data_IF_246362315160
#
_entry.id   IF_246362315160
#
_cell.length_a   1.000
_cell.length_b   1.000
_cell.length_c   1.000
_cell.angle_alpha   90.00
_cell.angle_beta   90.00
_cell.angle_gamma   90.00
#
_symmetry.space_group_name_H-M   'P 1'
#
loop_
_entity.id
_entity.type
_entity.pdbx_description
1 polymer ?
#
# COMPACT_ATOMS: atom_id res chain seq x y z
N UNK A 1 5.74 9.13 6.96
CA UNK A 1 5.77 8.82 5.44
C UNK A 1 4.25 9.34 5.41
N UNK A 2 3.51 9.41 3.68
CA UNK A 2 2.87 9.51 3.36
C UNK A 2 2.12 10.79 3.30
N UNK A 3 3.28 12.10 3.58
CA UNK A 3 2.80 13.34 3.36
C UNK A 3 2.55 13.78 1.75
N UNK A 4 1.41 14.30 1.39
CA UNK A 4 1.57 14.82 -0.08
C UNK A 4 2.31 15.74 -0.46
N UNK A 5 3.43 15.00 -1.40
CA UNK A 5 4.46 15.42 -2.07
C UNK A 5 3.62 17.00 -2.71
N UNK A 6 4.65 17.79 -2.80
CA UNK A 6 4.69 19.48 -4.10
C UNK A 6 4.41 19.19 -5.18
N UNK A 7 4.10 18.20 -5.81
CA UNK A 7 4.06 17.37 -7.07
C UNK A 7 3.99 16.48 -6.85
N UNK A 8 2.67 15.26 -7.34
CA UNK A 8 1.95 14.16 -7.65
C UNK A 8 2.33 13.87 -9.21
N UNK A 9 2.77 13.66 -10.11
CA UNK A 9 3.26 13.39 -10.95
C UNK A 9 2.60 12.16 -11.42
N UNK A 10 2.32 11.73 -12.76
CA UNK A 10 2.02 10.49 -13.86
C UNK A 10 1.17 9.44 -12.98
N UNK A 11 0.47 9.67 -12.14
CA UNK A 11 -1.02 9.00 -11.19
C UNK A 11 -2.42 9.65 -11.35
N UNK A 12 -2.37 10.69 -12.62
CA UNK A 12 -3.43 11.47 -13.16
C UNK A 12 -4.35 10.26 -13.56
N UNK A 13 -4.10 9.43 -14.29
CA UNK A 13 -5.12 8.28 -14.89
C UNK A 13 -5.55 7.16 -13.98
N UNK A 14 -4.98 6.79 -12.97
CA UNK A 14 -5.23 6.23 -11.69
C UNK A 14 -6.63 6.86 -10.76
N UNK A 15 -6.01 8.16 -10.32
CA UNK A 15 -6.90 8.76 -9.75
C UNK A 15 -8.12 8.98 -10.54
N UNK A 16 -7.91 9.30 -11.89
CA UNK A 16 -9.10 9.52 -12.75
C UNK A 16 -10.46 8.37 -13.06
N UNK A 17 -9.73 6.96 -13.10
CA UNK A 17 -10.56 5.70 -12.82
C UNK A 17 -10.99 5.51 -11.55
N UNK A 18 -10.39 6.26 -9.99
CA UNK A 18 -11.42 5.97 -8.94
C UNK A 18 -11.96 7.25 -8.65
N UNK A 19 -12.13 8.06 -9.52
CA UNK A 19 -12.83 9.34 -9.61
C UNK A 19 -14.48 8.71 -10.33
N UNK A 20 -14.17 7.92 -11.36
CA UNK A 20 -15.44 7.38 -12.41
C UNK A 20 -15.92 6.11 -11.47
N UNK A 21 -14.98 5.42 -10.77
CA UNK A 21 -16.24 4.26 -9.74
C UNK A 21 -16.64 5.33 -8.95
N UNK A 22 -16.17 6.43 -7.94
CA UNK A 22 -16.89 7.45 -7.19
C UNK A 22 -18.36 8.03 -7.66
N UNK A 23 -18.40 7.87 -9.36
CA UNK A 23 -19.70 8.51 -10.30
C UNK A 23 -20.29 7.66 -10.42
N UNK A 24 -19.96 5.94 -10.41
CA UNK A 24 -21.11 4.86 -10.75
C UNK A 24 -20.85 3.85 -9.63
N UNK A 25 -21.51 4.03 -8.25
CA UNK A 25 -21.45 3.38 -6.96
C UNK A 25 -21.77 2.02 -7.49
N UNK A 26 -22.60 1.95 -8.57
CA UNK A 26 -23.27 0.31 -8.77
C UNK A 26 -22.27 -0.43 -9.55
N UNK A 27 -21.40 0.30 -10.56
CA UNK A 27 -20.28 -0.53 -10.88
C UNK A 27 -19.51 -2.16 -10.55
N UNK A 28 -19.91 -1.79 -9.22
CA UNK A 28 -19.66 -3.39 -8.66
C UNK A 28 -17.56 -3.95 -8.64
N UNK A 29 -17.19 -2.51 -8.72
CA UNK A 29 -15.62 -2.94 -9.43
C UNK A 29 -14.91 -2.47 -7.82
N UNK A 30 -13.67 -2.77 -7.72
CA UNK A 30 -12.82 -3.02 -6.52
C UNK A 30 -11.28 -1.96 -7.08
N UNK A 31 -10.32 -1.82 -6.41
CA UNK A 31 -9.07 -1.60 -7.07
C UNK A 31 -8.14 -2.51 -6.39
N UNK A 32 -7.16 -2.79 -6.52
CA UNK A 32 -6.16 -3.70 -6.56
C UNK A 32 -4.88 -2.90 -6.94
N UNK A 33 -4.26 -2.00 -5.70
CA UNK A 33 -3.22 -1.40 -6.09
C UNK A 33 -1.96 -1.89 -5.24
N UNK A 34 -0.91 -2.27 -6.76
CA UNK A 34 0.00 -2.81 -5.94
C UNK A 34 1.95 -2.31 -6.78
N UNK A 35 2.74 -2.03 -5.74
CA UNK A 35 4.36 -1.72 -6.51
C UNK A 35 5.08 -1.80 -5.40
N UNK A 36 6.55 -1.67 -5.95
CA UNK A 36 7.60 -1.37 -4.72
C UNK A 36 7.34 -0.50 -3.92
N UNK A 37 7.96 -0.87 -2.25
CA UNK A 37 8.00 0.08 -1.81
C UNK A 37 8.39 2.16 -2.08
N UNK A 38 8.42 2.89 -1.74
CA UNK A 38 8.43 3.94 -2.13
C UNK A 38 8.30 4.51 -3.91
N UNK A 39 7.55 4.01 -4.48
CA UNK A 39 7.02 4.11 -5.07
C UNK A 39 5.67 5.04 -5.18
N UNK A 40 4.95 5.66 -4.08
CA UNK A 40 4.09 6.61 -3.99
C UNK A 40 2.70 6.04 -3.92
N UNK A 41 2.85 4.83 -3.49
CA UNK A 41 1.33 3.90 -3.41
C UNK A 41 0.72 4.92 -2.01
N UNK A 42 1.31 5.03 -0.85
CA UNK A 42 -0.17 5.63 0.01
C UNK A 42 -0.42 7.02 -0.42
N UNK A 43 0.40 7.95 -1.14
CA UNK A 43 0.50 9.20 -1.81
C UNK A 43 -0.64 9.03 -2.30
N UNK A 44 -0.70 7.81 -3.51
CA UNK A 44 -2.18 7.95 -4.33
C UNK A 44 -3.24 7.24 -3.22
N UNK A 45 -3.02 6.79 -2.80
CA UNK A 45 -4.42 6.45 -1.54
C UNK A 45 -4.69 7.61 -0.92
N UNK A 46 -3.94 8.78 -0.23
CA UNK A 46 -4.30 9.45 0.20
C UNK A 46 -5.39 10.83 -0.25
N UNK A 47 -5.12 10.61 -2.14
CA UNK A 47 -5.75 11.26 -3.12
C UNK A 47 -6.85 10.47 -2.90
N UNK A 48 -6.96 9.52 -3.18
CA UNK A 48 -8.21 8.42 -3.33
C UNK A 48 -9.22 8.54 -1.77
N UNK A 49 -8.73 8.99 -0.75
CA UNK A 49 -9.62 9.17 0.58
C UNK A 49 -10.35 10.65 0.24
N UNK A 50 -9.12 11.51 0.04
CA UNK A 50 -9.83 12.82 -0.46
C UNK A 50 -10.72 13.30 -1.82
N UNK A 51 -10.46 12.43 -2.51
CA UNK A 51 -11.35 12.48 -3.60
C UNK A 51 -12.95 11.90 -3.51
N UNK A 52 -12.77 11.00 -2.28
CA UNK A 52 -14.34 10.30 -1.80
C UNK A 52 -14.51 10.81 -0.73
N UNK A 53 -13.84 11.31 0.12
CA UNK A 53 -14.53 12.50 1.01
C UNK A 53 -15.59 13.70 0.47
N UNK A 54 -14.66 14.37 -0.46
CA UNK A 54 -14.76 15.62 -1.44
C UNK A 54 -16.38 15.02 -2.47
N UNK A 55 -16.12 13.77 -2.49
CA UNK A 55 -17.51 12.89 -3.28
C UNK A 55 -18.92 12.95 -2.29
N UNK A 56 -18.84 13.12 -0.73
CA UNK A 56 -19.01 12.63 0.35
C UNK A 56 -19.52 10.99 0.52
N UNK A 57 -18.51 10.94 0.32
CA UNK A 57 -18.32 8.80 0.43
C UNK A 57 -17.74 8.71 1.83
N UNK A 58 -18.61 7.54 2.42
CA UNK A 58 -17.46 7.36 4.12
C UNK A 58 -16.41 6.63 3.74
N UNK A 59 -15.19 6.80 4.22
CA UNK A 59 -13.88 5.97 3.66
C UNK A 59 -13.32 5.80 5.51
N UNK A 60 -13.25 4.19 5.50
CA UNK A 60 -12.85 3.97 6.39
C UNK A 60 -10.88 3.50 5.22
N UNK A 61 -10.12 3.72 6.26
CA UNK A 61 -8.57 3.93 6.60
C UNK A 61 -8.32 2.80 7.10
N UNK A 62 -7.35 2.21 6.59
CA UNK A 62 -6.19 1.61 7.60
C UNK A 62 -4.59 1.28 6.77
N UNK A 63 -3.92 1.07 7.97
CA UNK A 63 -2.45 0.16 7.38
C UNK A 63 -2.28 -0.86 8.32
N UNK A 64 -2.84 -2.17 7.40
CA UNK A 64 -2.85 -3.51 8.34
C UNK A 64 -1.10 -3.91 8.42
N UNK A 65 -1.18 -4.40 9.57
CA UNK A 65 0.27 -5.39 10.23
C UNK A 65 0.01 -6.72 10.51
N UNK A 66 0.91 -7.59 10.74
CA UNK A 66 1.07 -9.00 10.80
C UNK A 66 -0.06 -9.69 11.63
N UNK A 67 0.15 -8.25 13.26
CA UNK A 67 -1.02 -8.81 14.09
C UNK A 67 -2.75 -8.59 13.66
N UNK A 68 -2.57 -7.67 12.73
CA UNK A 68 -4.31 -7.37 12.07
C UNK A 68 -4.48 -8.40 11.11
N UNK A 69 -3.46 -9.14 10.32
CA UNK A 69 -3.94 -10.17 9.58
C UNK A 69 -4.19 -11.74 10.35
N UNK A 70 -3.68 -11.89 11.36
CA UNK A 70 -4.12 -13.19 12.09
C UNK A 70 -5.93 -13.40 12.26
N UNK A 71 -6.28 -14.39 11.87
CA UNK A 71 -7.68 -14.89 11.37
C UNK A 71 -8.52 -13.86 12.89
N UNK A 72 -8.17 -14.27 13.84
CA UNK A 72 -9.05 -13.44 15.10
C UNK A 72 -9.00 -12.53 14.93
N UNK A 73 -7.82 -11.13 14.47
CA UNK A 73 -8.67 -9.76 14.41
C UNK A 73 -8.20 -9.25 14.16
N UNK A 74 -8.03 -9.78 12.69
CA UNK A 74 -9.12 -9.43 10.83
C UNK A 74 -9.98 -9.08 10.83
N UNK A 75 -11.26 -10.01 11.41
CA UNK A 75 -12.55 -9.75 11.69
C UNK A 75 -12.81 -8.58 12.19
N UNK A 76 -12.42 -8.08 13.58
CA UNK A 76 -12.59 -7.52 14.53
C UNK A 76 -11.97 -6.16 14.03
N UNK A 77 -10.85 -6.52 13.28
CA UNK A 77 -10.25 -5.19 12.52
C UNK A 77 -11.12 -4.65 11.47
N UNK A 78 -11.80 -5.37 10.59
CA UNK A 78 -12.62 -4.48 9.45
C UNK A 78 -14.01 -4.42 10.35
N UNK A 79 -14.43 -5.35 11.40
CA UNK A 79 -15.72 -4.74 12.46
C UNK A 79 -15.37 -3.34 12.56
N UNK A 80 -14.39 -3.27 13.61
CA UNK A 80 -14.12 -1.45 14.02
C UNK A 80 -14.11 -0.89 13.17
N UNK A 81 -13.17 -0.54 11.86
CA UNK A 81 -13.56 0.32 10.88
C UNK A 81 -15.17 0.56 10.34
N UNK A 82 -16.11 -0.49 9.96
CA UNK A 82 -17.06 -0.66 9.70
C UNK A 82 -17.96 0.57 11.06
N UNK A 83 -17.79 0.37 12.08
CA UNK A 83 -18.17 0.93 13.23
C UNK A 83 -17.80 2.27 13.43
N UNK A 84 -16.41 2.62 13.18
CA UNK A 84 -16.05 3.84 12.38
C UNK A 84 -16.87 4.94 11.95
N UNK A 85 -17.12 4.17 10.51
CA UNK A 85 -18.04 4.66 9.61
C UNK A 85 -19.49 5.46 10.22
N UNK A 86 -20.03 4.59 11.08
CA UNK A 86 -21.33 4.94 12.10
C UNK A 86 -20.92 6.29 12.50
N UNK A 87 -19.99 6.75 13.19
CA UNK A 87 -19.61 8.04 13.69
C UNK A 87 -19.62 9.24 12.70
N UNK A 88 -19.54 8.76 11.53
CA UNK A 88 -18.86 10.24 10.63
C UNK A 88 -20.14 10.51 9.80
N UNK A 89 -21.41 9.31 9.89
CA UNK A 89 -22.27 9.96 9.47
C UNK A 89 -23.45 11.36 10.11
N UNK A 90 -23.02 12.20 9.51
CA UNK A 90 -23.37 13.04 10.51
C UNK A 90 -25.16 13.09 10.08
N UNK A 91 -26.35 14.29 10.75
CA UNK A 91 -27.34 14.32 10.53
C UNK A 91 -27.94 14.88 12.43
N UNK A 92 -29.41 14.79 12.08
CA UNK A 92 -30.51 14.79 12.71
C UNK A 92 -30.54 14.05 13.78
N UNK A 93 -31.38 13.92 14.82
CA UNK A 93 -31.42 12.77 15.93
C UNK A 93 -32.09 11.23 15.47
N UNK A 94 -32.81 11.25 14.80
CA UNK A 94 -33.19 9.89 13.35
C UNK A 94 -32.17 9.36 12.69
N UNK A 95 -31.04 10.10 12.27
CA UNK A 95 -29.73 9.81 11.54
C UNK A 95 -28.48 8.95 12.71
N UNK A 96 -28.75 9.75 14.03
CA UNK A 96 -28.03 9.15 14.96
C UNK A 96 -28.51 8.31 15.66
N UNK A 97 -30.08 8.18 16.23
CA UNK A 97 -30.51 7.06 16.24
C UNK A 97 -30.24 5.70 15.15
N UNK A 98 -29.81 6.04 14.43
CA UNK A 98 -29.93 4.78 13.11
C UNK A 98 -28.58 4.62 13.05
N UNK A 99 -27.34 5.38 13.29
CA UNK A 99 -26.08 5.01 13.38
C UNK A 99 -25.65 4.03 14.76
N UNK A 100 -26.63 4.45 15.67
CA UNK A 100 -26.28 3.34 16.76
C UNK A 100 -26.45 2.12 16.75
N UNK A 101 -27.81 2.28 16.33
CA UNK A 101 -28.26 0.31 15.67
C UNK A 101 -27.46 -0.21 15.08
N UNK A 102 -27.00 0.54 13.77
CA UNK A 102 -26.32 0.00 13.21
C UNK A 102 -24.89 -0.65 13.64
N UNK A 103 -24.20 0.51 14.61
CA UNK A 103 -23.14 0.22 15.30
C UNK A 103 -23.21 -1.05 16.38
N UNK A 104 -24.58 -1.35 16.81
CA UNK A 104 -24.84 -2.03 17.60
C UNK A 104 -24.96 -3.39 16.67
N UNK A 105 -25.37 -3.87 15.63
CA UNK A 105 -25.74 -4.44 15.28
C UNK A 105 -24.30 -4.86 14.12
N UNK A 106 -23.53 -3.95 13.98
CA UNK A 106 -21.95 -4.89 13.50
C UNK A 106 -21.41 -5.05 14.76
N UNK A 107 -21.84 -4.76 16.17
CA UNK A 107 -20.81 -5.41 17.28
C UNK A 107 -21.32 -6.40 17.92
N UNK A 108 -22.92 -6.97 17.31
CA UNK A 108 -23.44 -8.31 17.55
C UNK A 108 -22.45 -9.42 16.68
N UNK A 109 -22.24 -8.69 15.66
CA UNK A 109 -21.31 -9.90 15.02
C UNK A 109 -19.92 -10.19 15.55
N UNK A 110 -19.76 -9.51 16.53
CA UNK A 110 -18.30 -9.60 16.90
C UNK A 110 -18.61 -10.94 18.62
N UNK A 111 -19.95 -10.92 18.83
CA UNK A 111 -20.14 -11.79 20.08
C UNK A 111 -19.64 -11.50 21.73
N UNK A 112 -19.34 -10.49 21.30
CA UNK A 112 -19.03 -9.91 22.90
C UNK A 112 -19.79 -8.32 23.20
N UNK A 113 -20.97 -8.22 23.76
CA UNK A 113 -21.42 -6.83 24.21
C UNK A 113 -21.24 -7.05 26.07
N UNK A 114 -20.23 -6.10 26.50
CA UNK A 114 -20.93 -5.09 27.59
C UNK A 114 -20.98 -4.13 27.36
N UNK A 115 -22.13 -3.77 27.39
CA UNK A 115 -22.24 -2.15 26.91
C UNK A 115 -22.23 -1.48 28.47
N UNK A 116 -21.45 -0.68 28.49
CA UNK A 116 -21.46 0.14 29.73
C UNK A 116 -22.16 1.51 29.40
N UNK A 117 -23.11 1.90 29.69
CA UNK A 117 -24.18 3.08 29.68
C UNK A 117 -23.96 4.50 30.37
N UNK A 118 -22.56 4.98 29.95
CA UNK A 118 -22.51 6.11 30.33
C UNK A 118 -21.32 6.92 29.34
N UNK A 119 -21.95 7.79 28.50
CA UNK A 119 -20.98 8.71 27.85
C UNK A 119 -20.01 8.20 26.82
N UNK A 120 -20.00 7.73 25.41
CA UNK A 120 -19.57 8.05 24.25
C UNK A 120 -18.23 7.41 24.72
N UNK A 121 -17.76 6.66 24.98
CA UNK A 121 -16.33 6.00 24.96
C UNK A 121 -16.68 4.25 24.49
N UNK A 122 -17.03 3.72 23.98
CA UNK A 122 -17.14 2.50 23.13
C UNK A 122 -16.12 1.60 23.55
N UNK A 123 -15.42 1.75 24.39
CA UNK A 123 -14.02 0.75 24.86
C UNK A 123 -14.46 -0.63 24.69
N UNK A 124 -14.68 -1.18 23.26
CA UNK A 124 -14.65 -2.81 22.88
C UNK A 124 -13.06 -3.33 23.48
N UNK A 125 -13.75 -3.98 24.65
CA UNK A 125 -12.86 -5.45 25.28
C UNK A 125 -13.28 -6.68 24.56
N UNK A 126 -12.32 -6.63 24.02
CA UNK A 126 -13.02 -8.41 23.17
C UNK A 126 -12.44 -9.39 24.43
N UNK A 127 -13.14 -10.42 24.86
CA UNK A 127 -12.92 -11.19 25.45
C UNK A 127 -13.60 -12.52 24.20
N UNK A 128 -12.36 -13.44 23.94
CA UNK A 128 -11.97 -14.67 23.33
C UNK A 128 -13.46 -15.50 23.00
N UNK A 129 -14.17 -15.16 22.07
CA UNK A 129 -14.83 -15.76 21.17
C UNK A 129 -14.38 -16.97 20.02
N UNK A 130 -13.93 -17.95 20.20
CA UNK A 130 -14.09 -19.05 18.91
C UNK A 130 -15.24 -18.95 17.99
N UNK A 131 -15.09 -17.67 17.12
CA UNK A 131 -15.77 -17.13 16.22
C UNK A 131 -15.39 -18.62 15.29
N UNK A 132 -16.16 -19.49 15.05
CA UNK A 132 -16.40 -20.53 13.63
C UNK A 132 -16.28 -19.37 12.38
N UNK A 133 -14.62 -19.23 11.69
CA UNK A 133 -14.55 -19.00 10.36
C UNK A 133 -15.61 -19.28 9.18
N UNK A 134 -16.16 -19.88 9.57
CA UNK A 134 -17.49 -20.21 9.22
C UNK A 134 -18.42 -19.43 8.59
N UNK A 135 -18.91 -18.48 8.99
CA UNK A 135 -19.96 -17.44 9.03
C UNK A 135 -18.94 -15.99 8.64
N UNK A 136 -17.74 -15.40 8.68
CA UNK A 136 -17.22 -14.51 8.53
C UNK A 136 -17.44 -13.71 6.97
N UNK A 137 -17.90 -14.26 6.59
CA UNK A 137 -18.12 -13.44 5.00
C UNK A 137 -19.67 -13.18 5.23
N UNK A 138 -20.63 -14.07 6.15
CA UNK A 138 -21.30 -13.48 6.09
C UNK A 138 -22.18 -12.36 7.17
N UNK A 139 -21.66 -12.19 8.38
CA UNK A 139 -21.20 -11.08 9.37
C UNK A 139 -20.48 -10.02 8.49
N UNK A 140 -19.39 -9.92 8.07
CA UNK A 140 -18.89 -8.91 7.28
C UNK A 140 -19.72 -8.20 6.14
N UNK A 141 -20.33 -9.39 5.10
CA UNK A 141 -21.56 -8.74 4.61
C UNK A 141 -22.81 -7.65 5.40
N UNK A 142 -23.40 -8.30 6.28
CA UNK A 142 -24.19 -8.35 6.96
C UNK A 142 -24.03 -6.69 7.10
N UNK A 143 -22.94 -6.66 8.01
CA UNK A 143 -21.94 -5.19 8.64
C UNK A 143 -21.91 -4.27 7.96
N UNK A 144 -21.84 -4.54 6.15
CA UNK A 144 -21.73 -3.78 5.19
C UNK A 144 -22.92 -3.66 4.64
N UNK A 145 -24.38 -4.11 4.62
CA UNK A 145 -25.46 -3.82 4.54
C UNK A 145 -26.04 -2.84 5.26
N UNK A 146 -25.54 -3.17 6.69
CA UNK A 146 -26.24 -2.23 7.83
C UNK A 146 -25.45 -0.71 7.58
N UNK A 147 -24.62 -0.49 7.64
CA UNK A 147 -23.44 0.35 7.71
C UNK A 147 -24.03 1.40 6.08
N UNK A 148 -24.25 0.80 4.89
CA UNK A 148 -25.16 1.42 3.58
C UNK A 148 -25.99 1.38 3.43
N UNK A 149 -26.92 0.95 4.51
CA UNK A 149 -28.30 1.64 4.74
C UNK A 149 -28.28 2.88 5.92
N UNK A 150 -27.36 2.96 6.70
CA UNK A 150 -27.26 4.14 6.96
C UNK A 150 -26.68 5.28 6.24
N UNK A 151 -26.06 4.79 5.08
CA UNK A 151 -26.00 6.35 3.77
C UNK A 151 -26.62 6.71 3.27
N UNK A 152 -27.76 6.09 2.90
CA UNK A 152 -29.10 6.40 2.39
C UNK A 152 -29.41 7.30 3.17
N UNK A 153 -29.59 7.29 4.83
CA UNK A 153 -30.01 8.08 5.79
C UNK A 153 -29.39 9.23 5.60
N UNK A 154 -28.06 9.28 5.54
CA UNK A 154 -27.09 10.51 5.58
C UNK A 154 -26.90 11.08 4.47
N UNK A 155 -27.23 10.71 3.40
CA UNK A 155 -27.02 11.12 2.12
C UNK A 155 -25.99 11.13 1.25
N UNK A 156 -25.52 9.82 2.07
CA UNK A 156 -23.63 9.54 1.68
C UNK A 156 -23.97 8.64 0.26
N UNK A 157 -23.06 8.79 -0.72
CA UNK A 157 -23.17 8.16 -1.78
C UNK A 157 -23.23 6.51 -2.07
N UNK A 158 -21.54 6.17 -0.64
CA UNK A 158 -21.38 4.81 -0.01
C UNK A 158 -20.44 4.87 0.88
N UNK A 159 -19.55 4.10 0.65
CA UNK A 159 -18.74 3.29 1.63
C UNK A 159 -17.23 3.03 0.45
N UNK A 160 -15.99 3.28 0.81
CA UNK A 160 -15.02 3.42 0.60
C UNK A 160 -13.74 2.63 1.88
N UNK A 161 -13.74 1.24 1.89
CA UNK A 161 -12.72 0.57 2.51
C UNK A 161 -11.24 0.60 2.00
N UNK A 162 -10.73 1.27 2.27
CA UNK A 162 -9.15 1.46 1.85
C UNK A 162 -8.16 1.00 2.71
N UNK A 163 -7.34 0.06 2.08
CA UNK A 163 -6.23 -1.07 3.17
C UNK A 163 -4.88 -1.09 2.56
N UNK A 164 -3.81 -0.21 3.30
CA UNK A 164 -2.93 -0.82 2.90
C UNK A 164 -1.93 -1.63 3.86
N UNK A 165 -1.23 -2.00 2.29
CA UNK A 165 0.13 -2.92 3.53
C UNK A 165 -0.52 -3.96 3.39
N UNK A 166 -1.73 -4.32 2.65
CA UNK A 166 -2.46 -5.33 2.77
C UNK A 166 -1.74 -6.78 2.36
N UNK A 167 -0.75 -6.99 1.91
CA UNK A 167 -0.07 -8.10 1.31
C UNK A 167 -0.05 -9.06 2.82
N UNK A 168 0.12 -8.13 3.94
CA UNK A 168 0.04 -9.39 5.01
C UNK A 168 -0.82 -10.21 5.51
N UNK A 169 -1.93 -9.68 4.89
CA UNK A 169 -3.10 -10.94 4.91
C UNK A 169 -2.77 -11.66 3.69
N UNK A 170 -2.81 -12.72 4.18
CA UNK A 170 -3.10 -14.14 2.58
C UNK A 170 -3.78 -15.29 3.67
N UNK A 171 -3.95 -15.78 2.25
CA UNK A 171 -4.97 -17.41 3.24
C UNK A 171 -3.93 -18.19 3.68
N UNK A 172 -4.14 -18.70 5.42
CA UNK A 172 -3.60 -19.84 5.80
C UNK A 172 -4.70 -21.27 5.75
N UNK A 173 -3.45 -22.02 6.10
CA UNK A 173 -4.79 -23.43 6.42
C UNK A 173 -5.51 -23.51 7.64
N UNK A 174 -6.94 -23.49 7.38
CA UNK A 174 -8.15 -23.36 8.26
C UNK A 174 -8.34 -21.85 8.57
N UNK A 175 -8.30 -21.05 8.15
CA UNK A 175 -8.45 -19.37 8.08
C UNK A 175 -8.60 -18.61 6.41
N UNK A 176 -9.98 -18.56 5.97
CA UNK A 176 -10.22 -17.85 4.83
C UNK A 176 -10.71 -16.52 5.14
N UNK A 177 -9.58 -15.52 5.50
CA UNK A 177 -9.79 -14.38 6.01
C UNK A 177 -9.94 -13.52 4.87
N UNK A 178 -8.56 -13.16 3.93
CA UNK A 178 -8.85 -12.52 2.49
C UNK A 178 -10.42 -12.82 1.48
N UNK A 179 -10.40 -14.60 1.36
CA UNK A 179 -11.23 -14.82 0.58
C UNK A 179 -12.85 -14.66 1.44
N UNK A 180 -13.23 -14.85 2.73
CA UNK A 180 -14.41 -14.24 3.18
C UNK A 180 -14.58 -12.44 3.24
N UNK A 181 -13.75 -11.59 3.51
CA UNK A 181 -13.62 -10.53 2.84
C UNK A 181 -13.93 -10.10 1.21
N UNK A 182 -13.24 -10.96 0.64
CA UNK A 182 -13.84 -10.81 -1.37
C UNK A 182 -15.41 -11.16 -1.03
N UNK A 183 -15.35 -12.70 -0.92
CA UNK A 183 -16.92 -12.63 -0.35
C UNK A 183 -17.85 -11.84 0.19
N UNK A 184 -17.92 -11.14 0.93
CA UNK A 184 -18.55 -10.55 1.92
C UNK A 184 -18.78 -9.27 0.68
N UNK A 185 -17.56 -8.44 0.28
CA UNK A 185 -17.39 -7.12 -0.46
C UNK A 185 -18.47 -7.63 -1.40
N UNK A 186 -18.15 -8.63 -2.30
CA UNK A 186 -18.56 -9.32 -3.71
C UNK A 186 -20.25 -9.75 -3.91
N UNK A 187 -20.52 -10.10 -2.60
CA UNK A 187 -22.00 -10.36 -2.04
C UNK A 187 -22.80 -9.26 -1.64
N UNK A 188 -21.89 -8.34 -1.41
CA UNK A 188 -22.42 -6.82 -0.90
C UNK A 188 -23.32 -6.02 -2.30
N UNK A 189 -21.90 -6.23 -2.87
CA UNK A 189 -21.74 -5.27 -4.64
C UNK A 189 -23.27 -5.99 -5.17
N UNK A 190 -23.72 -7.45 -5.37
CA UNK A 190 -24.59 -7.93 -5.59
C UNK A 190 -25.40 -7.54 -5.32
N UNK A 191 -25.97 -7.15 -4.45
CA UNK A 191 -27.40 -6.26 -3.46
C UNK A 191 -27.20 -4.97 -3.81
N UNK A 192 -26.13 -4.47 -4.74
CA UNK A 192 -26.43 -3.30 -4.98
C UNK A 192 -25.95 -1.82 -3.94
N UNK A 193 -24.76 -2.56 -2.95
CA UNK A 193 -24.40 -2.19 -1.96
C UNK A 193 -23.59 -1.35 -2.36
N UNK A 194 -23.60 0.43 -2.15
CA UNK A 194 -22.68 1.08 -2.18
C UNK A 194 -21.61 0.62 -1.61
N UNK A 195 -20.38 -0.23 -2.06
CA UNK A 195 -19.33 -0.88 -1.48
C UNK A 195 -17.79 -0.24 -2.28
N UNK A 196 -16.89 0.00 -2.52
CA UNK A 196 -15.58 0.21 -2.76
C UNK A 196 -14.42 -0.47 -2.19
N UNK A 197 -13.88 -1.63 -2.14
CA UNK A 197 -13.03 -1.89 -1.90
C UNK A 197 -11.69 -1.84 -2.60
N UNK A 198 -10.59 -0.97 -1.89
CA UNK A 198 -9.22 -0.24 -2.08
C UNK A 198 -8.13 -1.11 -1.74
N UNK A 199 -7.72 -2.05 -1.99
CA UNK A 199 -6.48 -2.98 -1.66
C UNK A 199 -4.88 -2.35 -2.14
N UNK A 200 -4.27 -1.89 -1.20
CA UNK A 200 -3.18 -1.79 -1.55
C UNK A 200 -1.81 -2.52 -0.43
N UNK A 201 -0.89 -2.86 -1.40
CA UNK A 201 0.40 -3.23 -0.76
C UNK A 201 2.04 -3.89 -1.91
N UNK A 202 2.53 -4.12 -1.67
CA UNK A 202 3.69 -4.74 -2.19
C UNK A 202 3.19 -6.00 -3.78
N UNK A 203 3.76 -6.45 -4.55
CA UNK A 203 3.53 -6.96 -5.77
C UNK A 203 2.78 -8.62 -5.60
N UNK A 204 3.63 -8.87 -4.35
CA UNK A 204 2.66 -10.18 -3.85
C UNK A 204 1.41 -10.26 -3.70
N UNK A 205 0.76 -8.95 -3.42
CA UNK A 205 -0.38 -8.78 -2.79
C UNK A 205 -1.30 -9.51 -3.98
N UNK A 206 -1.13 -9.35 -5.45
CA UNK A 206 -1.91 -9.69 -6.46
C UNK A 206 -2.09 -11.13 -6.30
N UNK A 207 -0.63 -12.13 -6.01
CA UNK A 207 -1.38 -13.61 -6.28
C UNK A 207 -1.73 -13.92 -5.00
N UNK A 208 -1.55 -13.42 -3.46
CA UNK A 208 -2.29 -13.81 -2.77
C UNK A 208 -3.74 -13.41 -2.61
N UNK A 209 -4.35 -12.39 -3.34
CA UNK A 209 -5.70 -11.91 -3.95
C UNK A 209 -6.21 -13.03 -5.40
N UNK A 210 -5.63 -13.67 -5.95
CA UNK A 210 -5.94 -15.13 -6.87
C UNK A 210 -5.62 -15.88 -6.23
N UNK A 211 -5.01 -16.57 -5.00
CA UNK A 211 -5.01 -17.59 -4.55
C UNK A 211 -6.31 -17.51 -4.12
N UNK A 212 -6.91 -16.89 -3.22
CA UNK A 212 -7.70 -16.38 -2.15
C UNK A 212 -9.33 -16.70 -3.00
N UNK A 213 -9.72 -16.26 -4.35
CA UNK A 213 -10.84 -16.60 -5.03
C UNK A 213 -10.37 -16.61 -6.43
N UNK A 214 -10.80 -17.24 -7.77
CA UNK A 214 -10.77 -17.51 -8.67
C UNK A 214 -11.44 -16.50 -9.58
N UNK A 215 -12.46 -15.83 -8.84
CA UNK A 215 -12.93 -14.68 -9.63
C UNK A 215 -12.38 -13.43 -9.54
N UNK A 216 -11.68 -13.37 -8.22
CA UNK A 216 -10.96 -11.98 -7.97
C UNK A 216 -9.97 -11.71 -9.50
N UNK A 217 -9.82 -11.91 -10.15
CA UNK A 217 -9.96 -10.98 -11.28
C UNK A 217 -10.59 -9.79 -11.89
N UNK A 218 -11.92 -10.67 -11.77
CA UNK A 218 -13.30 -9.39 -12.68
C UNK A 218 -13.66 -8.91 -11.04
N UNK A 219 -13.32 -8.79 -10.20
CA UNK A 219 -13.34 -8.09 -8.61
C UNK A 219 -12.68 -6.75 -9.01
N UNK A 220 -11.78 -6.88 -9.51
CA UNK A 220 -10.11 -5.37 -9.46
C UNK A 220 -10.25 -5.32 -10.52
N UNK A 221 -9.76 -3.93 -10.61
CA UNK A 221 -9.13 -3.09 -11.36
C UNK A 221 -7.51 -3.01 -10.87
N UNK A 222 -6.42 -3.39 -11.40
CA UNK A 222 -5.31 -3.84 -11.14
C UNK A 222 -4.24 -2.27 -11.59
N UNK A 223 -4.02 -1.71 -10.54
CA UNK A 223 -2.82 -0.57 -10.56
C UNK A 223 -1.75 -0.82 -9.98
N UNK A 224 -0.54 -0.89 -11.25
CA UNK A 224 0.50 -1.36 -11.03
C UNK A 224 1.58 -0.14 -11.07
N UNK A 225 1.91 0.13 -9.83
CA UNK A 225 2.44 1.75 -9.69
C UNK A 225 4.11 1.19 -9.69
N UNK A 226 4.70 1.47 -10.82
CA UNK A 226 5.94 1.45 -11.27
C UNK A 226 6.93 3.39 -10.60
N UNK A 227 8.28 3.18 -11.03
CA UNK A 227 8.68 4.01 -10.76
C UNK A 227 8.53 5.37 -12.04
N UNK A 228 8.71 6.65 -11.43
CA UNK A 228 8.05 7.49 -12.80
C UNK A 228 8.54 7.15 -13.93
N UNK A 229 8.29 7.93 -15.25
CA UNK A 229 9.03 7.66 -16.69
C UNK A 229 8.76 9.51 -16.92
N UNK A 230 9.56 9.48 -17.70
CA UNK A 230 9.53 10.84 -18.45
C UNK A 230 8.11 11.17 -19.32
N UNK A 231 7.65 12.31 -19.06
CA UNK A 231 8.17 13.71 -18.75
C UNK A 231 8.15 13.77 -17.07
N UNK A 232 7.30 12.91 -15.72
CA UNK A 232 6.87 12.61 -14.85
C UNK A 232 8.28 12.66 -13.83
N UNK A 233 9.18 11.96 -14.04
CA UNK A 233 10.08 12.36 -13.46
C UNK A 233 11.32 13.33 -12.97
N UNK A 234 11.26 13.76 -14.44
CA UNK A 234 11.39 15.61 -14.46
C UNK A 234 10.88 16.15 -13.90
N UNK A 235 9.13 16.42 -13.92
CA UNK A 235 8.49 17.06 -13.18
C UNK A 235 8.28 17.29 -11.62
N UNK A 236 8.40 15.72 -11.35
CA UNK A 236 8.76 15.33 -9.72
C UNK A 236 10.11 16.27 -8.95
N UNK A 237 11.06 16.54 -9.92
CA UNK A 237 12.42 17.21 -9.22
C UNK A 237 11.92 18.24 -9.91
N UNK A 238 11.72 19.67 -10.75
CA UNK A 238 11.72 20.63 -11.04
C UNK A 238 10.38 21.15 -10.48
N UNK A 239 9.26 20.92 -10.78
CA UNK A 239 8.62 21.71 -10.41
C UNK A 239 8.34 22.22 -9.00
N UNK A 240 8.56 21.52 -8.38
CA UNK A 240 8.65 21.79 -6.33
C UNK A 240 9.47 22.99 -6.37
N UNK A 241 10.66 22.91 -7.03
CA UNK A 241 11.42 23.70 -7.08
C UNK A 241 11.44 25.29 -7.81
N UNK A 242 10.56 25.24 -9.36
CA UNK A 242 10.25 26.29 -9.50
C UNK A 242 8.95 27.33 -8.93
N UNK A 243 8.21 26.34 -8.25
CA UNK A 243 7.26 26.77 -7.54
C UNK A 243 7.67 27.96 -6.25
N UNK A 244 8.91 27.53 -5.70
CA UNK A 244 9.84 27.86 -4.62
C UNK A 244 10.83 28.95 -5.30
N UNK A 245 10.90 29.38 -6.42
CA UNK A 245 11.62 30.11 -7.25
C UNK A 245 12.67 30.16 -7.04
N UNK A 246 13.38 28.72 -7.60
CA UNK A 246 14.68 28.30 -7.45
C UNK A 246 14.63 27.25 -9.14
N UNK A 247 15.62 27.05 -9.76
CA UNK A 247 15.64 26.15 -10.88
C UNK A 247 16.96 25.13 -10.93
N UNK A 248 16.70 24.05 -11.29
CA UNK A 248 17.98 23.17 -11.91
C UNK A 248 18.48 23.38 -13.00
N UNK A 249 19.80 22.85 -13.17
CA UNK A 249 20.70 22.84 -14.43
C UNK A 249 20.36 21.91 -15.19
N UNK A 250 20.11 21.88 -16.36
CA UNK A 250 20.15 20.47 -17.04
C UNK A 250 20.57 19.01 -16.93
N UNK A 251 21.58 19.79 -16.96
CA UNK A 251 22.93 18.77 -16.45
C UNK A 251 22.76 18.06 -14.81
N UNK A 252 22.23 18.60 -14.13
CA UNK A 252 21.95 18.19 -12.89
C UNK A 252 20.91 17.29 -12.85
N UNK A 253 19.71 17.84 -13.63
CA UNK A 253 18.21 17.15 -13.81
C UNK A 253 18.52 15.84 -14.23
N UNK A 254 19.41 15.68 -15.61
CA UNK A 254 19.76 14.28 -16.08
C UNK A 254 20.37 13.36 -15.06
N UNK A 255 21.13 13.97 -14.42
CA UNK A 255 22.83 13.34 -13.39
C UNK A 255 21.25 12.60 -12.47
N UNK A 256 20.67 13.26 -11.63
CA UNK A 256 19.71 13.21 -10.61
C UNK A 256 18.63 11.96 -11.40
N UNK A 257 18.14 12.14 -12.56
CA UNK A 257 17.04 11.00 -13.33
C UNK A 257 17.81 9.83 -13.52
N UNK A 258 19.10 9.81 -13.63
CA UNK A 258 20.20 8.44 -13.96
C UNK A 258 20.28 7.78 -12.89
N UNK A 259 20.72 8.68 -11.35
CA UNK A 259 21.05 8.58 -10.93
C UNK A 259 19.79 7.31 -9.81
N UNK A 260 18.65 8.03 -9.83
CA UNK A 260 17.42 7.73 -9.15
C UNK A 260 16.39 6.75 -10.10
N UNK A 261 16.83 6.51 -11.51
CA UNK A 261 15.89 5.93 -12.30
C UNK A 261 14.67 5.86 -12.49
N UNK A 262 14.34 6.85 -11.96
CA UNK A 262 12.87 7.51 -11.83
C UNK A 262 12.15 7.09 -10.59
N UNK A 263 12.61 6.61 -9.82
CA UNK A 263 12.44 5.99 -8.35
C UNK A 263 12.19 7.19 -7.38
N UNK A 264 10.58 7.74 -7.32
CA UNK A 264 9.83 8.76 -6.66
C UNK A 264 10.93 9.21 -5.22
N UNK A 265 10.37 8.40 -4.44
CA UNK A 265 11.30 8.86 -3.01
C UNK A 265 13.46 8.98 -3.15
N UNK A 266 13.76 8.48 -4.47
CA UNK A 266 15.25 9.12 -4.28
C UNK A 266 15.09 10.42 -4.69
N UNK A 267 14.04 10.51 -5.75
CA UNK A 267 13.96 12.14 -6.52
C UNK A 267 13.85 13.13 -5.49
N UNK A 268 12.90 12.86 -4.89
CA UNK A 268 12.89 13.85 -2.88
C UNK A 268 13.97 13.83 -2.28
N UNK A 269 14.27 12.73 -2.12
CA UNK A 269 15.65 13.02 -1.49
C UNK A 269 17.17 14.02 -1.86
N UNK A 270 17.19 13.37 -3.49
CA UNK A 270 17.98 14.35 -4.27
C UNK A 270 17.68 15.79 -4.08
N UNK A 271 16.45 16.36 -4.61
CA UNK A 271 15.96 17.33 -4.62
C UNK A 271 15.58 18.29 -3.28
N UNK A 272 15.35 17.41 -1.73
CA UNK A 272 15.28 18.42 -0.86
C UNK A 272 17.04 18.66 -0.55
N UNK A 273 18.11 17.63 -0.52
CA UNK A 273 19.61 17.85 -0.33
C UNK A 273 19.95 18.53 -1.13
N UNK A 274 19.41 19.06 -2.60
CA UNK A 274 20.63 19.82 -3.57
C UNK A 274 19.75 21.22 -2.62
N UNK A 275 18.29 21.66 -2.60
CA UNK A 275 17.79 22.50 -2.45
C UNK A 275 17.75 23.34 -1.20
N UNK A 276 18.40 22.16 0.09
CA UNK A 276 18.95 22.83 1.38
C UNK A 276 20.23 22.88 1.25
N UNK A 277 21.09 22.60 0.26
CA UNK A 277 22.42 22.55 0.18
C UNK A 277 22.91 23.84 -1.04
N UNK A 278 22.30 23.89 -1.71
CA UNK A 278 22.94 24.77 -2.76
C UNK A 278 22.96 26.51 -2.25
N UNK A 279 23.43 27.39 -2.53
CA UNK A 279 22.76 28.54 -2.18
C UNK A 279 22.41 29.77 -3.06
N UNK A 280 22.81 29.23 -4.47
CA UNK A 280 21.82 29.68 -5.22
C UNK A 280 21.02 29.39 -5.69
N UNK A 281 19.67 30.59 -6.66
CA UNK A 281 19.08 30.30 -7.37
C UNK A 281 18.79 29.19 -8.19
N UNK A 282 19.97 29.03 -8.68
CA UNK A 282 19.98 28.07 -10.10
C UNK A 282 21.04 27.44 -9.14
N UNK A 283 20.18 25.97 -9.10
CA UNK A 283 21.37 24.67 -8.61
C UNK A 283 21.98 23.60 -9.68
N UNK A 284 23.46 24.16 -9.57
CA UNK A 284 24.04 24.14 -11.04
C UNK A 284 24.77 22.80 -10.07
N UNK A 285 26.26 22.33 -11.46
CA UNK A 285 26.34 20.69 -10.94
C UNK A 285 27.44 20.91 -10.20
N UNK A 286 28.09 21.74 -9.76
CA UNK A 286 29.15 22.11 -8.51
C UNK A 286 27.95 22.07 -7.36
N UNK A 287 27.14 21.96 -7.45
CA UNK A 287 26.62 21.53 -5.79
C UNK A 287 26.14 20.23 -6.23
N UNK A 288 25.62 19.63 -6.88
CA UNK A 288 25.53 18.06 -7.67
C UNK A 288 26.49 17.47 -6.88
N UNK A 289 27.82 17.42 -7.34
CA UNK A 289 29.25 16.90 -7.16
C UNK A 289 29.51 17.48 -5.82
N UNK A 290 29.29 18.05 -5.31
CA UNK A 290 29.27 18.69 -3.44
C UNK A 290 28.54 17.97 -2.46
N UNK A 291 27.29 17.63 -3.19
CA UNK A 291 26.41 16.99 -2.11
C UNK A 291 26.02 15.63 -2.66
N UNK A 292 26.31 15.28 -4.13
CA UNK A 292 26.05 13.64 -4.02
C UNK A 292 26.75 12.78 -2.98
N UNK A 293 28.31 12.90 -2.75
CA UNK A 293 28.66 11.75 -1.36
C UNK A 293 27.88 11.99 -0.29
N UNK A 294 27.61 13.09 0.48
CA UNK A 294 26.15 12.76 1.66
C UNK A 294 25.00 12.31 1.61
N UNK A 295 24.28 12.53 -0.12
CA UNK A 295 23.13 12.05 -0.34
C UNK A 295 23.05 10.59 -0.21
N UNK A 296 24.27 10.19 -1.32
CA UNK A 296 24.61 8.34 -1.32
C UNK A 296 24.98 8.27 0.19
N UNK A 297 25.32 8.45 1.07
CA UNK A 297 25.66 8.57 2.39
C UNK A 297 23.99 8.53 3.43
N UNK A 298 23.55 9.20 3.21
CA UNK A 298 22.41 9.48 3.88
C UNK A 298 21.51 8.06 3.67
N UNK A 299 21.37 7.65 1.83
CA UNK A 299 20.73 6.74 1.47
C UNK A 299 21.13 5.55 2.23
N UNK A 300 22.57 5.42 2.26
CA UNK A 300 23.27 4.54 2.50
C UNK A 300 22.86 3.75 4.11
N UNK A 301 23.29 4.52 4.56
CA UNK A 301 22.74 4.46 6.47
C UNK A 301 20.99 4.38 6.56
N UNK A 302 20.50 5.09 6.33
CA UNK A 302 18.88 5.45 6.60
C UNK A 302 18.17 4.80 5.51
N UNK A 303 18.40 3.97 4.43
CA UNK A 303 17.70 3.17 3.78
C UNK A 303 17.91 2.04 3.17
N UNK A 304 19.51 2.12 3.19
CA UNK A 304 20.38 0.60 2.48
C UNK A 304 20.62 -0.50 3.39
N UNK A 305 21.05 0.27 4.90
CA UNK A 305 21.64 -1.10 5.47
C UNK A 305 20.65 -1.51 6.75
N UNK A 306 19.45 -0.42 6.54
CA UNK A 306 18.29 -1.36 7.72
C UNK A 306 17.78 -2.43 6.44
N UNK A 307 17.84 -2.46 5.00
CA UNK A 307 17.15 -3.60 4.19
C UNK A 307 18.35 -4.64 4.47
N UNK A 308 19.36 -4.34 4.25
CA UNK A 308 20.51 -5.05 4.35
C UNK A 308 20.26 -5.92 5.49
N UNK A 309 20.09 -5.17 6.54
CA UNK A 309 20.68 -6.33 8.16
C UNK A 309 19.22 -6.94 7.97
N UNK A 310 17.87 -6.91 7.68
CA UNK A 310 16.76 -8.01 7.76
C UNK A 310 17.01 -9.18 6.93
N UNK A 311 18.05 -9.22 6.07
CA UNK A 311 18.62 -10.69 5.52
C UNK A 311 19.24 -11.05 6.33
N UNK A 312 18.93 -12.89 6.74
CA UNK A 312 19.61 -13.77 7.48
C UNK A 312 21.04 -13.93 6.83
N UNK A 313 21.96 -14.45 7.25
CA UNK A 313 23.26 -14.81 6.53
C UNK A 313 23.20 -15.43 5.12
N UNK A 314 22.32 -16.50 5.40
CA UNK A 314 22.30 -17.22 3.82
C UNK A 314 21.48 -15.39 2.63
N UNK A 315 20.24 -15.38 3.13
CA UNK A 315 19.43 -14.33 2.14
C UNK A 315 20.85 -13.23 2.00
N UNK A 316 21.43 -12.94 3.06
CA UNK A 316 22.67 -11.57 2.77
C UNK A 316 23.71 -12.20 1.08
N UNK A 317 24.15 -13.70 1.78
CA UNK A 317 24.75 -14.50 0.49
C UNK A 317 24.19 -14.37 -0.86
N UNK A 318 23.24 -14.43 -1.06
CA UNK A 318 22.17 -14.51 -2.38
C UNK A 318 22.19 -12.84 -2.86
N UNK A 319 21.66 -11.43 -1.67
CA UNK A 319 21.84 -10.39 -2.12
C UNK A 319 23.03 -10.00 -2.73
N UNK A 320 24.26 -10.66 -2.19
CA UNK A 320 25.75 -10.10 -2.59
C UNK A 320 25.70 -11.18 -4.44
N UNK A 321 25.09 -12.01 -4.62
CA UNK A 321 25.35 -12.79 -5.79
C UNK A 321 24.32 -12.24 -6.81
N UNK A 322 23.06 -11.65 -6.30
CA UNK A 322 22.48 -10.79 -7.28
C UNK A 322 23.37 -9.25 -7.86
N UNK A 323 23.76 -8.81 -6.49
CA UNK A 323 24.47 -7.55 -6.62
C UNK A 323 25.67 -7.48 -7.65
N UNK A 324 26.20 -8.69 -7.78
CA UNK A 324 27.36 -9.20 -8.64
C UNK A 324 26.72 -8.97 -10.40
N UNK A 325 25.64 -9.02 -10.41
CA UNK A 325 24.98 -8.92 -11.70
C UNK A 325 24.29 -7.46 -11.85
N UNK A 326 24.66 -6.69 -10.86
CA UNK A 326 23.77 -5.61 -11.08
C UNK A 326 22.50 -5.48 -9.97
N UNK A 327 21.81 -4.94 -10.51
CA UNK A 327 20.14 -4.25 -10.18
C UNK A 327 19.11 -6.07 -9.95
N UNK A 328 19.43 -6.90 -10.82
CA UNK A 328 19.17 -7.99 -11.10
C UNK A 328 19.60 -9.14 -11.38
N UNK A 329 19.02 -10.56 -11.47
CA UNK A 329 20.25 -11.78 -11.85
C UNK A 329 18.84 -13.00 -11.98
N UNK A 330 19.08 -13.85 -13.49
CA UNK A 330 18.24 -15.00 -13.23
C UNK A 330 18.55 -16.04 -12.30
N UNK A 331 17.44 -16.74 -12.33
CA UNK A 331 17.56 -17.86 -11.57
C UNK A 331 18.91 -19.02 -11.92
N UNK A 332 19.21 -19.05 -13.03
CA UNK A 332 20.60 -19.61 -13.74
C UNK A 332 21.73 -19.41 -13.37
N UNK A 333 21.32 -18.20 -13.22
CA UNK A 333 22.96 -17.42 -12.85
C UNK A 333 23.06 -17.50 -11.07
N UNK A 334 21.75 -17.33 -10.28
CA UNK A 334 22.04 -17.40 -8.68
C UNK A 334 22.61 -18.88 -8.70
N UNK A 335 22.02 -20.01 -9.54
CA UNK A 335 22.29 -20.98 -9.23
C UNK A 335 23.99 -21.71 -9.62
N UNK A 336 24.98 -21.17 -10.71
CA UNK A 336 25.93 -21.14 -11.14
C UNK A 336 27.01 -20.95 -10.02
N UNK A 337 26.59 -19.53 -9.81
CA UNK A 337 27.65 -18.46 -8.78
C UNK A 337 27.10 -19.41 -7.15
N UNK A 338 26.55 -19.58 -7.01
CA UNK A 338 25.93 -20.63 -5.38
C UNK A 338 26.47 -21.90 -5.34
N UNK A 339 26.59 -22.37 -6.73
CA UNK A 339 26.75 -23.99 -6.71
C UNK A 339 25.56 -25.01 -6.21
N UNK A 340 24.25 -23.72 -5.72
CA UNK A 340 22.97 -24.53 -5.31
C UNK A 340 21.99 -25.02 -6.09
N UNK A 341 20.88 -25.75 -6.14
CA UNK A 341 20.18 -25.87 -6.82
C UNK A 341 18.86 -25.80 -6.62
N UNK A 342 18.01 -25.11 -7.51
CA UNK A 342 16.98 -24.60 -7.63
C UNK A 342 15.59 -24.92 -6.42
N UNK A 343 15.81 -25.93 -5.54
CA UNK A 343 14.92 -26.64 -4.89
C UNK A 343 15.46 -26.03 -3.34
N UNK A 344 17.50 -25.61 -3.35
CA UNK A 344 17.57 -25.53 -2.33
C UNK A 344 17.56 -23.76 -2.44
N UNK A 345 17.36 -23.51 -3.03
CA UNK A 345 17.48 -21.48 -3.65
C UNK A 345 15.82 -21.30 -3.65
N UNK A 346 15.34 -21.93 -3.51
CA UNK A 346 13.60 -21.64 -3.34
C UNK A 346 12.75 -20.97 -2.03
N UNK A 347 13.35 -21.63 -1.17
CA UNK A 347 12.94 -21.78 0.55
C UNK A 347 13.70 -20.28 0.51
N UNK A 348 14.77 -19.51 0.38
CA UNK A 348 15.89 -18.36 0.62
C UNK A 348 14.88 -17.25 -0.29
N UNK A 349 14.86 -17.68 -1.58
CA UNK A 349 14.15 -16.82 -1.86
C UNK A 349 12.77 -16.13 -1.92
N UNK A 350 11.93 -17.26 -1.59
CA UNK A 350 10.51 -16.88 -0.70
C UNK A 350 10.48 -16.28 0.30
N UNK A 351 11.72 -15.86 1.10
CA UNK A 351 11.85 -15.00 2.56
C UNK A 351 12.32 -13.89 2.19
N UNK A 352 12.89 -14.04 1.17
CA UNK A 352 13.41 -12.39 0.50
C UNK A 352 12.20 -11.91 -0.25
N UNK A 353 11.46 -12.59 -0.88
CA UNK A 353 10.25 -12.01 -1.47
C UNK A 353 9.39 -11.59 -0.74
N UNK A 354 8.99 -12.09 0.65
CA UNK A 354 8.05 -12.24 1.54
C UNK A 354 8.55 -10.58 2.56
N UNK A 355 10.10 -10.74 3.08
CA UNK A 355 10.75 -9.26 3.64
C UNK A 355 10.67 -8.36 2.86
N UNK A 356 10.05 -8.43 1.10
CA UNK A 356 10.62 -7.27 0.26
C UNK A 356 11.84 -6.75 0.04
N UNK A 357 12.61 -7.49 0.03
CA UNK A 357 14.06 -7.32 -0.03
C UNK A 357 14.38 -7.33 -1.56
N UNK A 358 13.49 -8.65 -2.98
CA UNK A 358 13.67 -8.86 -3.97
C UNK A 358 12.39 -9.00 -4.24
N UNK A 359 12.20 -8.23 -5.61
CA UNK A 359 10.91 -9.13 -6.37
C UNK A 359 11.08 -9.96 -7.75
N UNK A 360 10.13 -10.34 -8.53
CA UNK A 360 10.31 -10.96 -9.51
C UNK A 360 9.90 -10.26 -10.73
N UNK A 361 10.48 -9.23 -11.41
CA UNK A 361 10.20 -9.10 -13.01
C UNK A 361 9.51 -9.78 -13.70
N UNK A 362 9.88 -11.39 -13.97
CA UNK A 362 9.67 -12.27 -14.65
C UNK A 362 10.00 -13.15 -13.77
N UNK A 363 8.90 -14.80 -13.94
CA UNK A 363 9.62 -15.97 -13.29
C UNK A 363 11.07 -16.68 -13.11
N UNK A 364 11.69 -16.15 -13.95
CA UNK A 364 13.53 -16.37 -14.29
C UNK A 364 14.13 -15.61 -13.55
N UNK A 365 13.73 -14.15 -13.20
CA UNK A 365 14.55 -13.30 -13.22
C UNK A 365 14.10 -12.72 -11.45
N UNK A 366 15.14 -12.68 -10.66
CA UNK A 366 15.06 -11.56 -9.38
C UNK A 366 15.92 -10.43 -9.54
N UNK A 367 14.58 -9.38 -9.02
CA UNK A 367 15.25 -7.81 -9.12
C UNK A 367 15.66 -6.76 -7.88
N UNK A 368 16.24 -6.26 -7.16
CA UNK A 368 15.76 -5.55 -5.96
C UNK A 368 15.05 -4.90 -5.74
N UNK A 369 14.30 -4.29 -5.15
CA UNK A 369 12.90 -3.55 -5.01
C UNK A 369 13.16 -2.15 -4.57
N UNK A 370 14.24 -1.82 -4.56
CA UNK A 370 14.96 -0.26 -4.62
C UNK A 370 16.29 -0.42 -5.79
N UNK A 371 16.14 0.37 -5.97
CA UNK A 371 17.34 0.87 -7.37
C UNK A 371 18.45 1.18 -6.50
N UNK A 372 19.68 0.82 -7.14
CA UNK A 372 20.93 1.11 -6.39
C UNK A 372 21.32 0.37 -5.40
N UNK A 373 20.46 -0.36 -4.73
CA UNK A 373 20.07 -1.52 -3.67
C UNK A 373 21.53 -2.22 -3.80
N UNK A 374 21.88 -2.86 -5.24
CA UNK A 374 22.59 -3.64 -5.40
C UNK A 374 24.45 -2.92 -5.61
N UNK A 375 24.25 -1.48 -6.06
CA UNK A 375 25.59 -0.91 -6.23
C UNK A 375 25.86 -0.56 -4.73
N UNK A 376 24.86 -0.28 -3.89
CA UNK A 376 25.18 -0.07 -2.22
C UNK A 376 25.81 -1.39 -1.52
N UNK A 377 25.61 -2.54 -1.95
CA UNK A 377 25.90 -3.55 -1.49
C UNK A 377 27.41 -4.18 -1.83
N UNK A 378 27.54 -3.34 -3.43
CA UNK A 378 29.03 -3.81 -3.49
C UNK A 378 29.98 -2.97 -3.34
N UNK A 379 29.75 -1.86 -2.82
CA UNK A 379 30.31 -0.64 -1.81
C UNK A 379 30.81 -1.29 -0.34
N UNK A 380 29.78 -2.05 0.17
CA UNK A 380 30.27 -2.50 1.55
C UNK A 380 30.92 -3.42 1.12
N UNK A 381 31.04 -4.40 0.52
CA UNK A 381 31.81 -5.70 0.06
C UNK A 381 33.85 -5.33 0.18
N UNK A 382 33.66 -3.98 0.12
CA UNK A 382 34.64 -3.64 -0.54
C UNK A 382 35.62 -3.08 1.64
#
# INVERSE_FOLDING_TARGET
MGLDPPYLGGREAQLERFQDLLRNPHAARNLLVTGLRGVGKTVLLNRYSNAAEAAGWLVAEREFSEPDAEPANFAQTVLADLVRLTRKVSGGARVRSAAVRAAQAVLEHLGTLSVSHSGIEVGVRFQGASHTLRRLDDDLRDALEDVAGLCRHGRHPGIVLRYDEFQVVHERRGASTLSALLTAVGGAQQRSVPVILVLCGLPNLLENVAKAKSYSERMFIVERLGNLTAPEDRLALTEPAEKAARTFDEAVVAAVLRDTAGYPFFIQMYGDALWKGAAASVIGVEDLRRLRPRILHALDRGFFEARYARGSARERELLRLIARHGESATLRQLSADSGLMNNQLQPVISNMLRKGLIYRPSRATLAFTAPMFGAHIRRRGK
#
